data_IF_156766363073
#
_entry.id   IF_156766363073
#
_cell.length_a   1.000
_cell.length_b   1.000
_cell.length_c   1.000
_cell.angle_alpha   90.00
_cell.angle_beta   90.00
_cell.angle_gamma   90.00
#
_symmetry.space_group_name_H-M   'P 1'
#
loop_
_entity.id
_entity.type
_entity.pdbx_description
1 polymer ?
#
# COMPACT_ATOMS: atom_id res chain seq x y z
N UNK A 1 -12.16 -12.20 -16.81
CA UNK A 1 -13.14 -11.14 -15.92
C UNK A 1 -13.72 -10.78 -16.95
N UNK A 2 -14.05 -10.61 -18.19
CA UNK A 2 -15.09 -10.05 -19.12
C UNK A 2 -16.59 -10.57 -18.49
N UNK A 3 -16.86 -11.66 -18.22
CA UNK A 3 -17.93 -12.22 -18.68
C UNK A 3 -18.94 -12.28 -17.07
N UNK A 4 -17.43 -11.64 -15.83
CA UNK A 4 -17.96 -11.77 -14.26
C UNK A 4 -18.36 -9.94 -14.33
N UNK A 5 -17.47 -9.05 -14.97
CA UNK A 5 -17.96 -7.83 -15.14
C UNK A 5 -19.37 -7.49 -15.64
N UNK A 6 -20.15 -8.16 -16.73
CA UNK A 6 -21.24 -8.24 -17.30
C UNK A 6 -22.28 -8.52 -16.56
N UNK A 7 -22.20 -9.62 -15.41
CA UNK A 7 -23.12 -10.31 -14.14
C UNK A 7 -23.32 -9.03 -13.35
N UNK A 8 -22.19 -9.47 -12.98
CA UNK A 8 -22.34 -8.27 -10.98
C UNK A 8 -22.21 -6.96 -11.62
N UNK A 9 -22.16 -6.29 -12.42
CA UNK A 9 -22.53 -4.59 -12.90
C UNK A 9 -20.82 -3.78 -12.68
N UNK A 10 -20.74 -3.08 -13.21
CA UNK A 10 -19.72 -2.54 -13.81
C UNK A 10 -19.30 -1.93 -11.90
N UNK A 11 -20.38 -0.89 -11.28
CA UNK A 11 -19.86 -0.20 -10.41
C UNK A 11 -19.06 -1.10 -8.93
N UNK A 12 -20.14 -2.15 -8.69
CA UNK A 12 -19.86 -2.76 -7.46
C UNK A 12 -18.66 -3.86 -7.96
N UNK A 13 -18.19 -4.19 -9.09
CA UNK A 13 -17.34 -4.89 -9.19
C UNK A 13 -15.84 -4.12 -8.87
N UNK A 14 -15.61 -3.12 -9.16
CA UNK A 14 -14.48 -1.66 -9.22
C UNK A 14 -14.48 -1.47 -7.23
N UNK A 15 -15.66 -1.26 -6.72
CA UNK A 15 -15.30 -1.33 -5.42
C UNK A 15 -15.09 -2.01 -4.42
N UNK A 16 -15.53 -3.64 -4.97
CA UNK A 16 -15.04 -4.91 -4.41
C UNK A 16 -13.57 -5.26 -4.64
N UNK A 17 -13.19 -4.91 -5.67
CA UNK A 17 -11.60 -5.02 -6.19
C UNK A 17 -10.76 -3.50 -4.94
N UNK A 18 -10.92 -2.19 -5.03
CA UNK A 18 -10.39 -1.76 -4.36
C UNK A 18 -10.17 -1.99 -2.57
N UNK A 19 -11.49 -2.63 -2.34
CA UNK A 19 -11.64 -2.82 -0.99
C UNK A 19 -10.78 -4.01 -0.85
N UNK A 20 -10.89 -5.14 -1.63
CA UNK A 20 -10.27 -6.13 -1.25
C UNK A 20 -8.77 -5.79 -1.66
N UNK A 21 -8.12 -4.51 -2.09
CA UNK A 21 -7.17 -4.22 -2.32
C UNK A 21 -6.64 -3.76 -1.12
N UNK A 22 -7.41 -2.77 -0.20
CA UNK A 22 -6.92 -2.38 0.80
C UNK A 22 -7.14 -3.61 2.01
N UNK A 23 -7.68 -4.74 2.00
CA UNK A 23 -7.70 -5.65 2.62
C UNK A 23 -6.35 -6.48 2.73
N UNK A 24 -5.94 -6.17 1.64
CA UNK A 24 -4.62 -7.21 1.28
C UNK A 24 -3.01 -6.63 1.86
N UNK A 25 -3.66 -5.51 1.71
CA UNK A 25 -2.47 -4.58 2.33
C UNK A 25 -1.35 -5.20 3.35
N UNK A 26 -2.54 -5.71 4.82
CA UNK A 26 -1.70 -6.13 5.55
C UNK A 26 -1.03 -7.49 5.58
N UNK A 27 -1.81 -8.54 4.39
CA UNK A 27 -1.17 -10.05 4.24
C UNK A 27 0.13 -9.82 3.56
N UNK A 28 -0.20 -8.98 2.90
CA UNK A 28 1.31 -8.28 1.47
C UNK A 28 2.35 -7.74 2.09
N UNK A 29 2.32 -7.04 3.35
CA UNK A 29 3.76 -6.83 3.85
C UNK A 29 3.75 -8.13 4.96
N UNK A 30 2.94 -8.88 5.74
CA UNK A 30 3.32 -10.46 6.21
C UNK A 30 3.77 -11.43 5.59
N UNK A 31 3.41 -11.28 4.43
CA UNK A 31 4.58 -12.13 3.16
C UNK A 31 6.03 -11.68 2.68
N UNK A 32 5.55 -10.24 2.67
CA UNK A 32 7.21 -10.21 2.84
C UNK A 32 7.91 -9.82 3.63
N UNK A 33 7.83 -9.75 4.84
CA UNK A 33 8.29 -10.45 6.43
C UNK A 33 8.92 -11.77 6.41
N UNK A 34 8.58 -12.63 5.27
CA UNK A 34 8.94 -13.88 5.48
C UNK A 34 10.36 -14.31 4.87
N UNK A 35 10.48 -13.26 3.96
CA UNK A 35 11.63 -13.06 2.82
C UNK A 35 11.70 -14.45 2.23
N UNK A 36 11.24 -15.42 1.82
CA UNK A 36 11.32 -15.89 0.73
C UNK A 36 10.79 -15.95 -0.12
N UNK A 37 11.33 -16.25 -1.68
CA UNK A 37 11.09 -15.91 -3.06
C UNK A 37 9.75 -16.47 -3.14
N UNK A 38 9.18 -17.66 -2.42
CA UNK A 38 7.98 -18.21 -3.20
C UNK A 38 7.16 -17.43 -2.35
N UNK A 39 7.06 -16.68 -0.90
CA UNK A 39 6.08 -15.65 -0.63
C UNK A 39 5.55 -14.10 -1.33
N UNK A 40 7.26 -13.67 -1.54
CA UNK A 40 6.88 -13.16 -2.64
C UNK A 40 6.61 -13.19 -4.14
N UNK A 41 6.49 -14.33 -4.62
CA UNK A 41 6.01 -14.52 -6.07
C UNK A 41 4.56 -14.78 -5.80
N UNK A 42 4.30 -15.42 -4.51
CA UNK A 42 2.90 -15.29 -4.41
C UNK A 42 2.03 -14.22 -4.14
N UNK A 43 2.41 -13.35 -2.93
CA UNK A 43 2.31 -12.29 -2.88
C UNK A 43 1.90 -10.95 -4.30
N UNK A 44 2.85 -11.08 -5.15
CA UNK A 44 2.92 -10.53 -6.15
C UNK A 44 1.82 -11.36 -7.26
N UNK A 45 1.49 -12.13 -7.67
CA UNK A 45 0.74 -12.79 -7.93
C UNK A 45 -0.92 -12.44 -7.46
N UNK A 46 -1.07 -12.76 -6.38
CA UNK A 46 -2.33 -12.70 -5.70
C UNK A 46 -2.65 -10.79 -5.90
N UNK A 47 -1.87 -10.03 -5.66
CA UNK A 47 -1.67 -8.16 -5.90
C UNK A 47 -2.63 -7.94 -6.89
N UNK A 48 -1.57 -8.17 -7.87
CA UNK A 48 -1.43 -7.81 -9.06
C UNK A 48 -2.47 -8.64 -10.07
N UNK A 49 -2.26 -10.24 -10.41
CA UNK A 49 -2.74 -10.87 -10.52
C UNK A 49 -4.38 -11.11 -10.75
N UNK A 50 -5.16 -11.45 -9.39
CA UNK A 50 -6.36 -11.62 -8.67
C UNK A 50 -6.80 -10.16 -8.69
N UNK A 51 -6.42 -9.53 -7.86
CA UNK A 51 -6.99 -8.15 -7.44
C UNK A 51 -6.74 -7.14 -8.11
N UNK A 52 -5.78 -6.52 -9.01
CA UNK A 52 -5.68 -5.79 -9.39
C UNK A 52 -6.02 -5.59 -10.47
N UNK A 53 -6.68 -6.99 -11.56
CA UNK A 53 -7.46 -7.56 -12.76
C UNK A 53 -8.97 -6.93 -12.73
N UNK A 54 -9.65 -7.19 -11.76
CA UNK A 54 -10.82 -6.67 -12.00
C UNK A 54 -11.09 -4.79 -12.13
N UNK A 55 -9.86 -4.33 -11.17
CA UNK A 55 -9.83 -2.86 -11.47
C UNK A 55 -9.83 -2.51 -12.42
N UNK A 56 -8.79 -2.66 -13.02
CA UNK A 56 -8.06 -2.15 -15.01
C UNK A 56 -9.19 -3.04 -16.08
N UNK A 57 -9.67 -4.20 -15.33
CA UNK A 57 -10.95 -4.40 -16.57
C UNK A 57 -12.27 -3.05 -16.86
N UNK A 58 -12.17 -2.82 -15.30
CA UNK A 58 -13.68 -2.19 -15.67
C UNK A 58 -13.31 -1.01 -15.78
N UNK A 59 -12.34 -0.10 -15.65
CA UNK A 59 -11.78 1.29 -15.45
C UNK A 59 -11.74 1.90 -17.06
N UNK A 60 -11.70 1.02 -18.00
CA UNK A 60 -11.93 1.57 -19.27
C UNK A 60 -13.11 1.57 -19.55
N UNK A 61 -14.12 0.47 -19.09
CA UNK A 61 -15.90 0.96 -19.48
C UNK A 61 -16.30 1.99 -18.61
N UNK A 62 -15.97 2.05 -17.63
CA UNK A 62 -16.56 3.11 -16.60
C UNK A 62 -15.85 4.65 -17.29
N UNK A 63 -14.64 5.08 -17.77
CA UNK A 63 -14.46 6.19 -18.15
C UNK A 63 -15.44 6.28 -19.65
N UNK A 64 -15.55 5.28 -20.20
CA UNK A 64 -16.47 5.10 -21.37
C UNK A 64 -17.98 5.77 -21.53
N UNK A 65 -18.65 5.23 -20.06
CA UNK A 65 -19.66 5.72 -19.83
C UNK A 65 -19.83 7.22 -19.28
N UNK A 66 -18.75 7.57 -18.22
CA UNK A 66 -19.05 9.35 -17.83
C UNK A 66 -18.52 10.15 -18.58
N UNK A 67 -17.03 9.89 -20.02
CA UNK A 67 -17.24 11.47 -20.72
C UNK A 67 -17.55 11.42 -22.03
N UNK A 68 -18.10 11.80 -22.59
CA UNK A 68 -18.75 11.94 -23.86
C UNK A 68 -17.28 11.76 -24.76
N UNK A 69 -17.67 11.41 -26.35
CA UNK A 69 -16.53 10.99 -27.13
C UNK A 69 -15.96 12.00 -27.48
N UNK A 70 -15.96 13.59 -27.36
CA UNK A 70 -15.20 14.49 -27.50
C UNK A 70 -14.10 14.84 -26.92
N UNK A 71 -14.39 14.78 -25.34
CA UNK A 71 -13.20 14.91 -24.06
C UNK A 71 -12.93 13.98 -23.17
N UNK A 72 -13.36 12.48 -23.69
CA UNK A 72 -12.65 11.41 -23.09
C UNK A 72 -11.45 11.34 -22.95
N UNK A 73 -10.64 11.39 -23.95
CA UNK A 73 -8.97 10.98 -23.71
C UNK A 73 -8.08 11.70 -23.23
N UNK A 74 -8.86 13.51 -23.47
CA UNK A 74 -8.17 14.57 -22.45
C UNK A 74 -8.71 14.26 -20.89
N UNK A 75 -10.22 14.02 -20.62
CA UNK A 75 -10.68 14.15 -19.64
C UNK A 75 -9.81 12.62 -18.86
N UNK A 76 -9.75 11.33 -19.31
CA UNK A 76 -9.38 10.26 -18.77
C UNK A 76 -7.45 10.61 -18.82
N UNK A 77 -7.46 11.32 -19.56
CA UNK A 77 -5.47 11.58 -19.39
C UNK A 77 -5.17 11.98 -17.86
N UNK A 78 -6.17 13.81 -17.84
CA UNK A 78 -5.65 14.24 -16.75
C UNK A 78 -6.39 13.81 -15.49
N UNK A 79 -6.87 13.30 -15.26
CA UNK A 79 -7.74 12.63 -14.72
C UNK A 79 -6.62 11.42 -13.97
N UNK A 80 -6.08 10.78 -14.61
CA UNK A 80 -5.21 9.66 -14.24
C UNK A 80 -3.86 10.42 -14.27
N UNK A 81 -3.34 11.32 -14.53
CA UNK A 81 -2.11 11.89 -14.29
C UNK A 81 -2.29 13.22 -12.93
N UNK A 82 -3.16 13.75 -12.59
CA UNK A 82 -3.40 14.36 -11.24
C UNK A 82 -3.43 13.67 -10.65
N UNK A 83 -4.11 12.41 -10.34
CA UNK A 83 -4.30 11.05 -9.51
C UNK A 83 -2.57 10.61 -9.24
N UNK A 84 -2.42 10.43 -10.20
CA UNK A 84 -0.74 9.73 -9.96
C UNK A 84 0.26 10.75 -9.17
N UNK A 85 0.26 12.10 -9.68
CA UNK A 85 0.94 13.10 -8.94
C UNK A 85 0.25 13.46 -7.95
N UNK A 86 -0.53 13.38 -7.39
CA UNK A 86 -1.09 13.60 -6.33
C UNK A 86 -0.59 11.92 -5.12
N UNK A 87 -1.46 10.98 -5.80
CA UNK A 87 -1.13 10.42 -4.98
C UNK A 87 0.23 9.52 -5.19
N UNK A 88 1.11 9.52 -5.80
CA UNK A 88 2.40 8.64 -6.04
C UNK A 88 3.42 9.77 -5.29
N UNK A 89 3.21 11.15 -5.53
CA UNK A 89 4.49 11.84 -5.18
C UNK A 89 4.15 11.77 -3.03
N UNK A 90 2.55 11.96 -2.91
CA UNK A 90 2.42 11.42 -0.92
C UNK A 90 2.43 10.67 -0.65
N UNK A 91 1.78 9.27 -1.18
CA UNK A 91 1.90 7.90 -0.93
C UNK A 91 3.50 8.05 0.03
N UNK A 92 4.33 8.06 -0.78
CA UNK A 92 6.00 7.45 -0.07
C UNK A 92 6.25 8.53 0.85
N UNK A 93 6.32 10.10 0.81
CA UNK A 93 6.70 10.97 1.34
C UNK A 93 5.83 10.90 3.03
N UNK A 94 4.25 10.36 3.14
CA UNK A 94 3.56 10.22 4.26
C UNK A 94 3.78 8.92 5.14
N UNK A 95 4.39 7.86 4.03
CA UNK A 95 5.48 6.52 4.27
C UNK A 95 6.36 6.67 5.22
N UNK A 96 7.15 7.62 4.30
CA UNK A 96 8.56 8.02 5.23
C UNK A 96 8.72 8.79 6.86
N UNK A 97 7.25 9.48 6.65
CA UNK A 97 6.76 10.39 7.99
C UNK A 97 6.35 9.08 8.89
N UNK A 98 5.54 8.14 8.48
CA UNK A 98 5.50 7.24 9.54
C UNK A 98 6.25 6.56 10.08
N UNK A 99 7.34 5.87 9.29
CA UNK A 99 8.86 4.78 9.02
C UNK A 99 9.32 5.74 10.04
N UNK A 100 9.83 7.19 10.17
CA UNK A 100 10.16 7.51 11.09
C UNK A 100 10.07 8.37 12.48
N UNK A 101 8.36 8.26 12.48
CA UNK A 101 7.98 8.69 13.40
C UNK A 101 7.96 7.06 14.60
N UNK A 102 7.59 5.75 14.02
CA UNK A 102 7.77 4.49 14.49
C UNK A 102 8.86 4.51 14.59
N UNK A 103 10.17 4.69 14.09
CA UNK A 103 11.52 3.94 14.42
C UNK A 103 11.75 4.99 15.87
N UNK A 104 11.37 6.51 15.82
CA UNK A 104 11.80 7.14 16.86
C UNK A 104 11.21 6.89 18.34
N UNK A 105 9.94 6.55 18.54
CA UNK A 105 9.10 5.25 19.52
C UNK A 105 10.09 3.93 19.86
N UNK A 106 10.59 3.10 18.90
CA UNK A 106 11.26 2.25 18.57
C UNK A 106 12.99 2.61 19.21
N UNK A 107 13.49 3.36 18.90
CA UNK A 107 14.63 4.16 18.88
C UNK A 107 14.79 5.04 20.03
N UNK A 108 13.55 5.79 20.92
CA UNK A 108 13.89 5.87 22.26
C UNK A 108 13.80 5.01 23.16
N UNK A 109 12.94 4.00 22.76
CA UNK A 109 13.11 2.68 23.77
C UNK A 109 14.44 1.96 23.92
N UNK A 110 15.17 1.94 22.78
CA UNK A 110 16.63 0.76 22.98
C UNK A 110 17.55 2.55 23.57
N UNK A 111 17.32 3.69 23.03
CA UNK A 111 18.15 5.16 23.79
C UNK A 111 18.17 4.77 25.22
N UNK A 112 16.89 4.64 25.65
CA UNK A 112 16.67 4.67 27.67
C UNK A 112 17.43 3.10 28.01
N UNK A 113 16.53 2.21 27.50
CA UNK A 113 17.47 0.86 27.41
C UNK A 113 19.39 0.41 27.32
N UNK A 114 19.59 1.15 26.36
CA UNK A 114 21.28 1.41 26.41
C UNK A 114 21.99 2.43 27.27
N UNK A 115 20.93 3.49 27.64
CA UNK A 115 21.24 4.43 28.82
C UNK A 115 21.34 3.52 30.27
N UNK A 116 19.91 3.25 30.76
CA UNK A 116 20.08 2.33 31.55
C UNK A 116 21.20 1.02 31.97
N UNK A 117 21.45 0.20 31.11
CA UNK A 117 22.51 -0.59 30.62
C UNK A 117 24.14 0.02 31.42
N UNK A 118 24.32 1.04 30.95
CA UNK A 118 24.93 2.19 30.67
C UNK A 118 25.30 2.49 32.84
N UNK A 119 24.16 3.41 33.34
CA UNK A 119 24.35 3.67 34.73
C UNK A 119 24.18 2.61 35.57
N UNK A 120 23.79 1.11 35.21
CA UNK A 120 24.11 0.05 36.00
C UNK A 120 25.47 -0.58 36.08
N UNK A 121 26.04 -0.22 34.63
CA UNK A 121 27.56 -0.63 34.89
C UNK A 121 28.44 0.53 35.72
N UNK A 122 28.05 1.27 35.64
CA UNK A 122 28.73 2.55 36.29
C UNK A 122 28.55 2.35 37.88
N UNK A 123 27.41 1.92 38.24
CA UNK A 123 27.34 1.65 40.20
C UNK A 123 27.79 0.32 40.22
N UNK A 124 28.18 -0.71 39.36
CA UNK A 124 29.18 -1.57 39.98
C UNK A 124 30.37 -1.65 39.84
N UNK A 125 30.96 -0.09 39.33
CA UNK A 125 32.13 0.07 39.44
C UNK A 125 32.86 1.05 40.03
N UNK A 126 31.56 2.33 41.06
CA UNK A 126 31.91 2.44 42.70
C UNK A 126 31.99 2.58 43.86
N UNK A 127 31.47 0.96 43.92
CA UNK A 127 31.55 0.36 45.07
C UNK A 127 32.65 -1.02 45.23
N UNK A 128 33.34 -0.63 44.79
CA UNK A 128 35.24 -1.71 45.24
C UNK A 128 35.67 -0.63 45.23
#
# INVERSE_FOLDING_TARGET
MGKLSDKIGRKPLYIGGTIAIILFAFPYFYLLSLKTTAAIIAATVIGLGLLWAPITAVLGTMFSEIFSTNVRYTGVTLGYQLGAAIAGGTAPLIATYLLNAYNKFVGAGSHLYHRHRRDLACCGRCGA
#
